data_IF_352224056609
#
_entry.id   IF_352224056609
#
_cell.length_a   1.000
_cell.length_b   1.000
_cell.length_c   1.000
_cell.angle_alpha   90.00
_cell.angle_beta   90.00
_cell.angle_gamma   90.00
#
_symmetry.space_group_name_H-M   'P 1'
#
loop_
_entity.id
_entity.type
_entity.pdbx_description
1 polymer ?
#
# COMPACT_ATOMS: atom_id res chain seq x y z
N UNK A 1 -15.16 5.13 18.54
CA UNK A 1 -14.30 3.70 19.03
C UNK A 1 -13.36 4.55 19.82
N UNK A 2 -12.74 3.35 21.00
CA UNK A 2 -11.63 3.88 22.19
C UNK A 2 -10.80 3.60 21.29
N UNK A 3 -10.51 2.62 20.52
CA UNK A 3 -8.79 2.48 20.02
C UNK A 3 -9.38 1.88 19.11
N UNK A 4 -7.55 0.87 18.65
CA UNK A 4 -7.13 0.52 17.52
C UNK A 4 -8.73 -0.51 16.80
N UNK A 5 -9.15 -0.84 15.78
CA UNK A 5 -10.32 -1.78 16.21
C UNK A 5 -9.98 -2.13 14.12
N UNK A 6 -9.77 -3.38 14.30
CA UNK A 6 -9.48 -4.36 12.88
C UNK A 6 -10.99 -4.77 12.38
N UNK A 7 -11.34 -3.84 11.22
CA UNK A 7 -12.56 -3.62 10.76
C UNK A 7 -12.17 -5.35 9.21
N UNK A 8 -10.97 -5.15 9.19
CA UNK A 8 -10.51 -6.35 8.08
C UNK A 8 -9.56 -7.63 7.93
N UNK A 9 -10.02 -8.76 8.09
CA UNK A 9 -8.42 -9.27 8.06
C UNK A 9 -8.81 -11.02 7.00
N UNK A 10 -7.68 -10.78 6.51
CA UNK A 10 -7.90 -11.92 4.76
C UNK A 10 -7.03 -11.93 4.15
N UNK A 11 -7.14 -12.60 3.25
CA UNK A 11 -6.28 -12.70 1.91
C UNK A 11 -6.96 -11.47 1.24
N UNK A 12 -5.45 -11.11 0.14
CA UNK A 12 -6.10 -10.08 -0.75
C UNK A 12 -6.87 -9.92 -1.84
N UNK A 13 -7.11 -11.20 -2.00
CA UNK A 13 -8.91 -11.65 -2.84
C UNK A 13 -9.67 -10.77 -1.98
N UNK A 14 -9.51 -11.66 -0.97
CA UNK A 14 -11.41 -10.81 -0.51
C UNK A 14 -11.10 -9.36 -0.12
N UNK A 15 -10.37 -9.30 0.31
CA UNK A 15 -9.80 -7.78 0.53
C UNK A 15 -10.31 -6.75 -0.54
N UNK A 16 -10.08 -7.38 -1.34
CA UNK A 16 -9.93 -6.32 -3.24
C UNK A 16 -12.10 -6.66 -3.43
N UNK A 17 -12.43 -7.43 -2.77
CA UNK A 17 -14.17 -7.86 -3.21
C UNK A 17 -14.48 -7.39 -1.63
N UNK A 18 -13.84 -6.63 -0.90
CA UNK A 18 -14.67 -5.88 0.63
C UNK A 18 -14.29 -4.63 0.00
N UNK A 19 -13.32 -4.01 -0.34
CA UNK A 19 -12.96 -2.76 -0.32
C UNK A 19 -12.63 -2.36 -1.50
N UNK A 20 -13.41 -2.46 -2.91
CA UNK A 20 -12.68 -2.06 -4.12
C UNK A 20 -11.94 -0.65 -4.44
N UNK A 21 -12.54 0.38 -3.63
CA UNK A 21 -11.64 1.50 -4.02
C UNK A 21 -10.46 1.48 -2.77
N UNK A 22 -9.87 0.57 -2.24
CA UNK A 22 -8.94 1.18 -1.41
C UNK A 22 -7.79 -0.40 -1.00
N UNK A 23 -7.97 -0.86 -2.44
CA UNK A 23 -7.28 -2.12 -2.67
C UNK A 23 -5.72 -2.47 -3.11
N UNK A 24 -6.00 -1.00 -4.36
CA UNK A 24 -4.52 -1.33 -4.92
C UNK A 24 -3.60 -1.68 -4.67
N UNK A 25 -2.83 -1.28 -3.54
CA UNK A 25 -1.38 -1.71 -2.73
C UNK A 25 -1.87 -3.29 -2.35
N UNK A 26 -2.75 -3.84 -1.87
CA UNK A 26 -2.94 -5.36 -1.86
C UNK A 26 -2.94 -5.93 -2.89
N UNK A 27 -3.62 -5.57 -4.15
CA UNK A 27 -3.33 -5.97 -5.58
C UNK A 27 -2.12 -5.89 -6.20
N UNK A 28 -1.12 -4.65 -5.88
CA UNK A 28 0.14 -4.87 -6.78
C UNK A 28 0.84 -5.39 -5.83
N UNK A 29 0.76 -5.86 -4.50
CA UNK A 29 1.47 -6.60 -3.42
C UNK A 29 1.59 -8.05 -4.26
N UNK A 30 0.14 -8.48 -4.56
CA UNK A 30 -0.04 -9.79 -5.06
C UNK A 30 0.68 -10.13 -6.27
N UNK A 31 0.06 -9.52 -7.25
CA UNK A 31 1.13 -8.76 -8.41
C UNK A 31 2.86 -9.56 -8.46
N UNK A 32 3.43 -8.32 -7.24
CA UNK A 32 4.78 -8.27 -7.31
C UNK A 32 5.09 -10.07 -6.25
N UNK A 33 4.46 -10.42 -5.39
CA UNK A 33 4.49 -11.38 -4.88
C UNK A 33 4.64 -12.84 -5.63
N UNK A 34 4.13 -12.54 -6.75
CA UNK A 34 3.21 -13.60 -8.19
C UNK A 34 2.76 -14.37 -7.43
N UNK A 35 1.16 -14.19 -6.91
CA UNK A 35 0.28 -14.44 -6.31
C UNK A 35 0.87 -15.47 -4.72
N UNK A 36 1.84 -15.00 -4.34
CA UNK A 36 2.03 -15.42 -2.74
C UNK A 36 1.35 -15.45 -1.83
N UNK A 37 1.43 -15.79 -0.96
CA UNK A 37 0.22 -15.33 0.10
C UNK A 37 0.51 -13.75 1.46
N UNK A 38 -0.71 -13.53 0.27
CA UNK A 38 -1.04 -11.80 0.63
C UNK A 38 -1.61 -11.71 1.44
N UNK A 39 -1.43 -11.98 2.43
CA UNK A 39 -2.50 -11.01 3.80
C UNK A 39 -2.73 -9.88 4.23
N UNK A 40 -3.90 -9.47 4.45
CA UNK A 40 -4.59 -7.75 4.39
C UNK A 40 -4.97 -7.81 5.78
N UNK A 41 -4.50 -6.64 6.23
CA UNK A 41 -5.20 -6.12 7.98
C UNK A 41 -5.50 -4.69 7.61
N UNK A 42 -6.76 -4.44 7.75
CA UNK A 42 -7.26 -2.86 7.68
C UNK A 42 -8.12 -2.64 9.13
N UNK A 43 -7.08 -1.79 10.10
CA UNK A 43 -7.32 -1.26 11.57
C UNK A 43 -7.80 0.18 11.03
N UNK A 44 -9.17 0.21 11.70
CA UNK A 44 -9.97 2.07 11.80
C UNK A 44 -9.48 2.17 13.30
N UNK A 45 -8.13 3.51 13.61
CA UNK A 45 -7.95 3.96 14.52
C UNK A 45 -7.91 5.36 14.54
N UNK A 46 -8.86 5.49 15.89
CA UNK A 46 -9.48 7.20 15.95
C UNK A 46 -8.42 7.97 16.09
N UNK A 47 -7.03 8.04 16.56
CA UNK A 47 -5.82 8.45 16.85
C UNK A 47 -4.95 8.74 15.92
N UNK A 48 -5.04 7.72 14.33
CA UNK A 48 -4.79 8.14 13.26
C UNK A 48 -5.66 9.10 12.43
N UNK A 49 -4.58 10.01 11.92
CA UNK A 49 -4.99 11.37 10.71
C UNK A 49 -4.28 10.90 9.61
N UNK A 50 -3.51 9.93 9.25
CA UNK A 50 -2.84 9.24 7.99
C UNK A 50 -3.21 8.47 7.84
N UNK A 51 -3.40 7.66 6.30
CA UNK A 51 -3.18 6.53 5.39
C UNK A 51 -2.16 5.84 5.75
N UNK A 52 -1.52 4.93 6.67
CA UNK A 52 -0.94 4.52 7.10
C UNK A 52 -0.91 3.14 6.36
N UNK A 53 0.37 2.63 5.42
CA UNK A 53 0.67 1.20 5.33
C UNK A 53 1.67 1.02 5.48
N UNK A 54 1.54 -0.19 6.34
CA UNK A 54 3.00 -0.89 6.78
C UNK A 54 2.70 -2.77 6.27
N UNK A 55 4.05 -3.00 5.37
CA UNK A 55 4.27 -3.87 4.31
C UNK A 55 5.27 -4.89 5.30
N UNK A 56 5.00 -6.08 5.57
CA UNK A 56 5.98 -6.95 6.12
C UNK A 56 6.48 -8.27 5.08
N UNK A 57 7.27 -8.24 4.52
CA UNK A 57 7.87 -9.46 4.04
C UNK A 57 8.81 -9.96 4.34
N UNK A 58 8.69 -11.83 4.26
CA UNK A 58 9.29 -13.02 4.99
C UNK A 58 10.26 -14.21 3.61
N UNK A 59 10.90 -14.09 3.75
CA UNK A 59 11.63 -15.68 2.98
C UNK A 59 13.16 -15.70 3.32
N UNK A 60 13.19 -16.80 2.67
CA UNK A 60 15.20 -16.94 2.52
C UNK A 60 15.74 -15.58 3.34
N UNK A 61 15.83 -14.54 2.00
CA UNK A 61 16.30 -13.79 2.34
C UNK A 61 16.39 -12.57 3.67
N UNK A 62 15.42 -13.19 4.33
CA UNK A 62 15.28 -12.49 5.66
C UNK A 62 13.74 -11.83 5.58
N UNK A 63 13.35 -10.84 6.84
CA UNK A 63 12.55 -9.80 6.87
C UNK A 63 12.44 -8.32 6.08
N UNK A 64 11.94 -7.96 5.83
CA UNK A 64 11.74 -6.34 5.30
C UNK A 64 10.21 -6.47 5.89
N UNK A 65 10.73 -4.77 6.58
CA UNK A 65 9.05 -3.97 7.16
C UNK A 65 9.36 -2.90 6.44
N UNK A 66 7.98 -2.18 6.05
CA UNK A 66 8.39 -0.61 5.34
C UNK A 66 7.01 -0.47 5.83
N UNK A 67 6.93 1.21 6.58
CA UNK A 67 5.76 2.03 7.10
C UNK A 67 5.89 2.63 6.10
N UNK A 68 4.61 3.41 5.39
CA UNK A 68 4.46 4.55 4.64
C UNK A 68 3.07 5.54 5.45
N UNK A 69 3.11 6.39 5.63
CA UNK A 69 2.06 7.90 5.98
C UNK A 69 2.22 8.54 5.00
N UNK A 70 0.68 8.16 4.26
CA UNK A 70 0.49 9.22 3.20
C UNK A 70 -0.07 10.17 3.24
N UNK A 71 0.63 11.32 3.18
CA UNK A 71 -0.49 12.48 2.84
C UNK A 71 -1.66 12.53 1.86
N UNK A 72 -3.20 13.18 2.10
CA UNK A 72 -4.25 13.01 0.53
C UNK A 72 -3.53 13.61 -0.39
N UNK A 73 -3.58 13.96 -1.33
CA UNK A 73 -4.06 14.68 -2.72
C UNK A 73 -4.24 15.89 -2.29
N UNK A 74 -3.43 16.89 -3.12
CA UNK A 74 -4.35 18.22 -2.78
C UNK A 74 -5.65 18.24 -3.23
N UNK A 75 -5.81 17.61 -4.72
CA UNK A 75 -6.98 17.83 -5.39
C UNK A 75 -7.90 16.70 -5.44
N UNK A 76 -7.84 15.35 -4.84
CA UNK A 76 -8.30 14.84 -4.10
C UNK A 76 -7.88 13.64 -3.00
N UNK A 77 -8.50 14.30 -2.06
CA UNK A 77 -8.28 13.85 -0.23
C UNK A 77 -8.64 11.94 -0.35
N UNK A 78 -8.84 11.79 -1.66
CA UNK A 78 -9.07 10.22 -1.49
C UNK A 78 -8.07 8.91 -1.85
N UNK A 79 -7.32 9.66 -2.51
CA UNK A 79 -6.37 9.43 -3.12
C UNK A 79 -5.03 9.49 -2.39
N UNK A 80 -3.62 8.71 -2.23
CA UNK A 80 -2.16 9.41 -1.97
C UNK A 80 -1.71 9.98 -2.87
N UNK A 81 -1.10 10.95 -2.34
CA UNK A 81 -0.39 11.96 -3.40
C UNK A 81 1.37 11.29 -3.90
N UNK A 82 1.68 10.07 -3.34
CA UNK A 82 2.52 9.16 -3.14
C UNK A 82 2.30 8.80 -4.46
N UNK A 83 0.95 8.46 -4.67
CA UNK A 83 0.81 7.58 -6.23
C UNK A 83 0.89 8.21 -7.42
N UNK A 84 0.62 9.37 -7.23
CA UNK A 84 0.91 10.20 -8.43
C UNK A 84 2.74 10.71 -8.37
N UNK A 85 2.84 10.66 -7.76
CA UNK A 85 4.63 11.13 -7.50
C UNK A 85 5.25 9.54 -8.26
N UNK A 86 4.70 8.67 -7.95
CA UNK A 86 5.09 7.47 -8.21
C UNK A 86 5.09 7.46 -9.91
N UNK A 87 3.75 7.60 -10.31
CA UNK A 87 3.71 7.67 -11.86
C UNK A 87 4.69 8.53 -12.25
N UNK A 88 4.91 9.60 -11.88
CA UNK A 88 6.38 10.96 -12.58
C UNK A 88 7.34 10.27 -12.43
N UNK A 89 7.68 9.55 -11.52
CA UNK A 89 8.99 8.59 -11.14
C UNK A 89 9.06 7.51 -11.92
N UNK A 90 8.16 6.83 -12.71
CA UNK A 90 8.17 5.55 -13.64
C UNK A 90 8.26 6.66 -14.94
N UNK A 91 7.74 7.57 -15.31
CA UNK A 91 7.85 8.20 -16.52
C UNK A 91 9.20 9.02 -16.54
N UNK A 92 9.67 9.53 -15.34
CA UNK A 92 11.26 9.62 -15.70
C UNK A 92 12.22 8.61 -15.69
N UNK A 93 11.72 7.43 -15.26
CA UNK A 93 12.84 6.34 -15.36
C UNK A 93 12.68 5.52 -16.31
N UNK A 94 11.72 6.44 -17.32
CA UNK A 94 11.68 5.64 -18.84
C UNK A 94 12.71 6.20 -19.84
N UNK A 95 12.65 8.04 -19.45
CA UNK A 95 13.34 8.57 -20.66
C UNK A 95 14.28 9.51 -19.96
N UNK A 96 14.72 9.11 -19.41
CA UNK A 96 16.07 9.90 -18.17
C UNK A 96 17.44 8.72 -18.37
N UNK A 97 18.27 9.49 -18.66
CA UNK A 97 19.55 8.30 -18.13
C UNK A 97 20.21 8.25 -17.33
N UNK A 98 19.46 8.04 -16.61
CA UNK A 98 19.63 8.05 -14.77
C UNK A 98 19.11 7.45 -13.83
N UNK A 99 18.81 6.09 -13.90
CA UNK A 99 17.86 5.52 -12.72
C UNK A 99 17.81 5.51 -11.66
N UNK A 100 17.26 5.61 -10.24
CA UNK A 100 17.23 5.17 -8.86
C UNK A 100 16.18 4.47 -8.83
N UNK A 101 16.88 3.10 -8.05
CA UNK A 101 16.28 2.15 -7.76
C UNK A 101 15.95 0.88 -8.79
N UNK A 102 15.15 0.07 -8.84
CA UNK A 102 14.53 -1.20 -9.57
C UNK A 102 14.14 -0.69 -11.27
#
# INVERSE_FOLDING_TARGET
MKGPTTVFEGSAAEAVKAFPANVNVAATLCLAAREGNVRVRSVADPDIKVNMHEIVAEGDFGQMTTRVENVPSPKNPKTSYLAALSAIATLRSIVEPIKIGT
#
